data_IF_589297258273
#
_entry.id   IF_589297258273
#
_cell.length_a   1.000
_cell.length_b   1.000
_cell.length_c   1.000
_cell.angle_alpha   90.00
_cell.angle_beta   90.00
_cell.angle_gamma   90.00
#
_symmetry.space_group_name_H-M   'P 1'
#
loop_
_entity.id
_entity.type
_entity.pdbx_description
1 polymer ?
#
# COMPACT_ATOMS: atom_id res chain seq x y z
N UNK A 1 10.14 13.82 6.71
CA UNK A 1 9.36 13.57 5.46
C UNK A 1 9.18 14.11 4.31
N UNK A 2 9.75 13.69 3.62
CA UNK A 2 9.12 14.35 1.85
C UNK A 2 8.53 13.50 1.01
N UNK A 3 7.16 13.34 1.38
CA UNK A 3 6.10 12.60 0.57
C UNK A 3 5.75 13.11 -0.71
N UNK A 4 6.44 12.31 -2.19
CA UNK A 4 5.98 12.70 -3.17
C UNK A 4 4.97 11.95 -3.48
N UNK A 5 3.99 13.15 -4.00
CA UNK A 5 2.52 12.25 -4.67
C UNK A 5 2.66 11.62 -6.37
N UNK A 6 2.17 10.58 -6.09
CA UNK A 6 1.89 9.88 -7.39
C UNK A 6 0.23 9.27 -7.96
N UNK A 7 -0.39 9.20 -7.15
CA UNK A 7 -1.76 9.39 -7.91
C UNK A 7 -2.72 9.27 -6.60
N UNK A 8 -4.24 8.92 -7.08
CA UNK A 8 -5.35 9.17 -6.58
C UNK A 8 -5.97 8.16 -7.26
N UNK A 9 -7.29 7.35 -6.63
CA UNK A 9 -8.16 6.83 -7.41
C UNK A 9 -8.74 7.49 -8.60
N UNK A 10 -8.96 7.03 -9.81
CA UNK A 10 -9.64 7.88 -10.45
C UNK A 10 -11.08 8.52 -10.97
N UNK A 11 -11.58 6.96 -9.77
CA UNK A 11 -13.11 6.83 -9.53
C UNK A 11 -13.72 7.48 -8.07
N UNK A 12 -12.90 8.64 -7.75
CA UNK A 12 -13.22 9.20 -6.42
C UNK A 12 -14.65 10.37 -6.61
N UNK A 13 -15.40 9.58 -6.51
CA UNK A 13 -16.77 10.44 -5.42
C UNK A 13 -15.97 10.80 -4.51
N UNK A 14 -16.98 12.20 -3.63
CA UNK A 14 -16.45 12.82 -2.12
C UNK A 14 -16.18 12.02 -0.60
N UNK A 15 -16.05 10.72 -1.23
CA UNK A 15 -15.84 10.17 0.40
C UNK A 15 -15.13 9.13 0.12
N UNK A 16 -14.08 8.41 -1.00
CA UNK A 16 -13.04 7.64 -1.30
C UNK A 16 -12.22 7.99 -2.22
N UNK A 17 -10.90 8.29 -1.61
CA UNK A 17 -9.35 8.89 -2.00
C UNK A 17 -8.50 7.70 -1.63
N UNK A 18 -8.49 5.92 -2.06
CA UNK A 18 -6.92 5.28 -2.43
C UNK A 18 -5.71 6.04 -2.58
N UNK A 19 -5.38 6.38 -2.18
CA UNK A 19 -3.76 7.82 -2.72
C UNK A 19 -2.81 6.98 -2.42
N UNK A 20 -1.87 7.40 -3.24
CA UNK A 20 -0.20 6.58 -3.30
C UNK A 20 0.98 7.89 -3.47
N UNK A 21 1.75 8.00 -2.41
CA UNK A 21 3.20 8.38 -2.07
C UNK A 21 4.33 7.63 -2.39
N UNK A 22 5.67 8.25 -2.50
CA UNK A 22 6.64 7.44 -2.03
C UNK A 22 7.46 8.52 -1.04
N UNK A 23 7.70 8.16 -0.02
CA UNK A 23 8.71 8.92 1.06
C UNK A 23 10.21 8.79 0.46
N UNK A 24 10.43 10.20 -0.02
CA UNK A 24 11.81 10.47 -0.59
C UNK A 24 12.76 10.12 0.30
N UNK A 25 12.97 10.01 1.80
CA UNK A 25 14.01 9.81 2.82
C UNK A 25 14.16 8.29 2.69
N UNK A 26 13.09 7.65 2.50
CA UNK A 26 14.00 6.07 3.19
C UNK A 26 13.53 5.39 1.68
N UNK A 27 12.71 5.72 0.29
CA UNK A 27 12.10 5.05 -0.57
C UNK A 27 10.71 4.12 -0.52
N UNK A 28 10.60 4.66 1.04
CA UNK A 28 8.85 3.70 0.96
C UNK A 28 7.61 4.06 0.44
N UNK A 29 7.19 3.46 0.09
CA UNK A 29 5.74 3.61 -0.83
C UNK A 29 4.51 3.67 0.60
N UNK A 30 4.10 4.60 0.55
CA UNK A 30 3.17 5.15 1.52
C UNK A 30 1.65 4.93 0.49
N UNK A 31 0.59 4.20 1.24
CA UNK A 31 -0.10 3.61 0.68
C UNK A 31 -1.61 3.79 1.38
N UNK A 32 -2.46 5.25 1.25
CA UNK A 32 -4.17 4.93 1.59
C UNK A 32 -4.86 3.95 0.96
N UNK A 33 -5.48 3.26 1.96
CA UNK A 33 -6.38 2.48 1.11
C UNK A 33 -7.89 2.39 2.14
N UNK A 34 -8.64 0.92 1.67
CA UNK A 34 -9.79 0.74 2.28
C UNK A 34 -9.18 -0.56 3.65
N UNK A 35 -10.12 -0.45 4.85
CA UNK A 35 -10.08 -1.54 6.03
C UNK A 35 -10.56 -2.77 5.20
N UNK A 36 -10.19 -3.97 5.78
CA UNK A 36 -10.98 -4.83 5.05
C UNK A 36 -12.33 -5.43 6.19
N UNK A 37 -12.79 -6.11 5.39
CA UNK A 37 -13.50 -6.71 6.97
C UNK A 37 -12.66 -7.91 7.68
N UNK A 38 -13.21 -7.63 8.40
CA UNK A 38 -13.09 -9.08 9.58
C UNK A 38 -12.46 -10.47 8.86
N UNK A 39 -13.61 -10.81 7.62
CA UNK A 39 -13.15 -12.15 7.33
C UNK A 39 -12.13 -12.51 6.07
N UNK A 40 -12.04 -10.96 5.57
CA UNK A 40 -10.84 -11.03 4.48
C UNK A 40 -9.37 -10.79 5.45
N UNK A 41 -9.28 -9.61 7.27
CA UNK A 41 -7.91 -9.84 7.54
C UNK A 41 -7.95 -11.15 8.14
N UNK A 42 -8.93 -11.81 8.73
CA UNK A 42 -8.70 -13.12 8.90
C UNK A 42 -7.92 -14.37 8.00
N UNK A 43 -8.29 -14.39 7.01
CA UNK A 43 -8.16 -15.14 5.31
C UNK A 43 -6.36 -14.56 5.61
N UNK A 44 -5.99 -13.40 5.39
CA UNK A 44 -4.73 -12.88 5.32
C UNK A 44 -3.77 -13.52 6.59
N UNK A 45 -4.41 -12.80 8.10
CA UNK A 45 -3.89 -13.37 9.17
C UNK A 45 -3.51 -15.19 8.84
N UNK A 46 -4.31 -16.00 8.70
CA UNK A 46 -3.93 -17.32 8.71
C UNK A 46 -3.24 -17.60 7.45
N UNK A 47 -2.40 -17.01 6.81
CA UNK A 47 -1.42 -17.29 5.39
C UNK A 47 -0.15 -17.62 6.63
N UNK A 48 0.31 -18.96 6.19
CA UNK A 48 1.60 -19.58 6.52
C UNK A 48 2.85 -19.40 5.72
N UNK A 49 4.09 -18.74 5.75
CA UNK A 49 4.89 -18.48 5.09
C UNK A 49 5.84 -19.68 5.97
N UNK A 50 6.76 -20.65 5.56
CA UNK A 50 7.97 -21.69 6.47
C UNK A 50 8.93 -20.73 6.42
N UNK A 51 8.98 -20.76 8.09
CA UNK A 51 10.24 -19.69 8.83
C UNK A 51 9.80 -18.52 9.49
N UNK A 52 8.52 -18.02 9.11
CA UNK A 52 7.33 -16.86 10.15
C UNK A 52 6.36 -17.31 10.75
N UNK A 53 5.98 -16.50 11.76
CA UNK A 53 4.87 -16.37 12.37
C UNK A 53 3.55 -16.30 11.86
N UNK A 54 2.56 -17.32 12.44
CA UNK A 54 1.20 -17.39 11.87
C UNK A 54 0.68 -15.88 12.25
N UNK A 55 -0.09 -15.00 11.41
CA UNK A 55 -1.00 -13.71 12.34
C UNK A 55 -0.53 -12.61 11.83
N UNK A 56 -0.70 -11.95 12.15
CA UNK A 56 -0.72 -10.28 11.97
C UNK A 56 -0.28 -9.43 12.44
N UNK A 57 1.34 -9.23 12.84
CA UNK A 57 1.97 -8.51 13.94
C UNK A 57 0.88 -7.00 14.29
N UNK A 58 1.24 -6.87 15.59
CA UNK A 58 0.41 -5.42 16.36
C UNK A 58 1.00 -3.84 15.23
N UNK A 59 2.16 -4.58 14.75
CA UNK A 59 2.23 -2.76 14.04
C UNK A 59 2.98 -3.15 12.40
N UNK A 60 1.79 -4.41 11.91
CA UNK A 60 1.50 -4.14 10.66
C UNK A 60 0.13 -4.06 10.22
N UNK A 61 -0.59 -4.10 8.92
CA UNK A 61 -1.91 -3.39 8.67
C UNK A 61 -2.57 -4.12 7.37
N UNK A 62 -3.34 -5.13 7.16
CA UNK A 62 -3.71 -5.28 5.51
C UNK A 62 -4.54 -4.09 5.48
N UNK A 63 -4.24 -4.04 4.00
CA UNK A 63 -4.81 -2.78 3.72
C UNK A 63 -5.27 -2.70 2.08
N UNK A 64 -6.47 -3.34 2.15
CA UNK A 64 -7.13 -2.95 0.57
C UNK A 64 -7.27 -2.10 -0.40
N UNK A 65 -6.47 -2.35 -1.59
CA UNK A 65 -6.34 -1.50 -3.07
C UNK A 65 -7.08 -1.85 -3.67
N UNK A 66 -8.16 -0.92 -4.23
CA UNK A 66 -8.61 -1.19 -5.48
C UNK A 66 -7.70 -1.66 -6.84
N UNK A 67 -7.90 -2.56 -7.36
CA UNK A 67 -7.22 -3.39 -8.72
C UNK A 67 -6.80 -2.00 -9.80
N UNK A 68 -7.86 -0.73 -9.96
CA UNK A 68 -7.98 -0.02 -10.69
C UNK A 68 -6.67 1.02 -10.29
N UNK A 69 -5.93 0.85 -9.17
CA UNK A 69 -4.52 1.42 -8.81
C UNK A 69 -3.54 0.99 -9.01
N UNK A 70 -3.79 -0.17 -9.93
CA UNK A 70 -2.48 -1.30 -10.37
C UNK A 70 -1.49 -0.17 -11.24
N UNK A 71 -2.35 0.80 -12.29
CA UNK A 71 -1.34 1.25 -12.63
C UNK A 71 -0.63 2.95 -12.09
N UNK A 72 -1.14 3.32 -10.99
CA UNK A 72 -0.63 4.21 -9.87
C UNK A 72 0.83 3.34 -8.86
N UNK A 73 0.16 2.12 -8.84
CA UNK A 73 1.24 1.42 -7.79
C UNK A 73 2.56 0.82 -8.23
N UNK A 74 2.09 1.06 -9.92
CA UNK A 74 3.52 0.79 -10.72
C UNK A 74 4.31 2.50 -10.60
N UNK A 75 3.89 3.39 -11.00
CA UNK A 75 4.44 4.19 -11.39
C UNK A 75 5.51 4.76 -9.63
N UNK A 76 4.80 3.98 -8.85
CA UNK A 76 5.35 4.09 -7.02
C UNK A 76 6.31 3.53 -6.85
N UNK A 77 6.49 2.09 -7.53
CA UNK A 77 7.86 1.76 -8.12
C UNK A 77 8.65 2.16 -8.37
N UNK A 78 8.44 2.60 -9.61
CA UNK A 78 9.51 3.40 -10.68
C UNK A 78 10.22 4.37 -9.97
N UNK A 79 9.31 5.16 -8.96
CA UNK A 79 9.49 6.33 -8.56
C UNK A 79 10.92 5.90 -7.15
N UNK A 80 10.04 5.12 -6.39
CA UNK A 80 10.78 4.53 -5.38
C UNK A 80 12.09 3.45 -6.07
N UNK A 81 12.30 3.15 -7.02
CA UNK A 81 13.77 2.33 -7.78
C UNK A 81 14.71 3.38 -7.85
N UNK A 82 13.96 4.46 -8.67
CA UNK A 82 14.86 5.23 -9.45
C UNK A 82 15.54 6.37 -8.52
N UNK A 83 15.27 6.42 -7.16
CA UNK A 83 15.55 7.11 -6.11
C UNK A 83 16.70 6.39 -5.69
N UNK A 84 17.18 5.37 -5.84
CA UNK A 84 17.93 4.38 -5.27
C UNK A 84 19.36 4.48 -6.24
N UNK A 85 18.45 4.76 -7.47
CA UNK A 85 20.01 4.78 -8.07
C UNK A 85 20.44 6.71 -8.27
N UNK A 86 20.66 7.37 -7.24
CA UNK A 86 20.78 8.87 -7.41
C UNK A 86 21.70 8.79 -6.01
#
# INVERSE_FOLDING_TARGET
MTLRFIGIDPNTGTGESPTVWVDESNNDLIIQGWKPTPELEAECAAFEVPGHAVGIPDHEAVVRIPARLAPILRRACDAAERTQLR
#
